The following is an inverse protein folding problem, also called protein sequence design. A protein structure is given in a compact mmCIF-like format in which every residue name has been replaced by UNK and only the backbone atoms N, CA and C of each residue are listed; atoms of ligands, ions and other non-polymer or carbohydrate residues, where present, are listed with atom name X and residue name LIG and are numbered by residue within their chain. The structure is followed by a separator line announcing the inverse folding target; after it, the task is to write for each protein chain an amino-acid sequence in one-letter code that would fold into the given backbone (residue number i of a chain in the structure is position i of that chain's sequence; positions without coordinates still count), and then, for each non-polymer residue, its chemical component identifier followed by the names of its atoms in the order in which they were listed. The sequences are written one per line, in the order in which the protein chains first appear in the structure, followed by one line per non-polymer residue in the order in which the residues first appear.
data_IF_705501310659
#
_entry.id   IF_705501310659
#
_cell.length_a   1.000
_cell.length_b   1.000
_cell.length_c   1.000
_cell.angle_alpha   90.00
_cell.angle_beta   90.00
_cell.angle_gamma   90.00
#
_symmetry.space_group_name_H-M   'P 1'
#
loop_
_entity.id
_entity.type
_entity.pdbx_description
1 polymer ?
#
# COMPACT_ATOMS: atom_id res chain seq x y z
N UNK A 1 -4.87 46.07 -130.93
CA UNK A 1 -4.91 46.98 -129.75
C UNK A 1 -5.10 46.79 -128.35
N UNK A 2 -3.78 47.02 -127.77
CA UNK A 2 -3.40 47.28 -126.55
C UNK A 2 -4.20 48.34 -126.21
N UNK A 3 -4.77 48.69 -125.18
CA UNK A 3 -4.41 48.74 -123.39
C UNK A 3 -4.81 48.50 -122.56
N UNK A 4 -5.04 48.49 -121.39
CA UNK A 4 -3.83 48.62 -120.26
C UNK A 4 -4.58 47.51 -118.79
N UNK A 5 -3.11 47.40 -118.20
CA UNK A 5 -3.57 46.67 -116.99
C UNK A 5 -3.26 47.51 -115.65
N UNK A 6 -3.76 47.08 -114.81
CA UNK A 6 -3.11 47.33 -113.44
C UNK A 6 -3.15 45.76 -112.38
N UNK A 7 -2.00 45.23 -112.37
CA UNK A 7 -1.05 45.09 -111.40
C UNK A 7 -1.55 46.40 -110.20
N UNK A 8 -1.35 45.51 -108.85
CA UNK A 8 -0.92 44.60 -108.17
C UNK A 8 -0.83 44.59 -106.74
N UNK A 9 -0.72 43.18 -105.98
CA UNK A 9 -0.48 43.13 -104.46
C UNK A 9 -0.12 44.38 -103.78
N UNK A 10 0.07 44.00 -101.96
CA UNK A 10 0.35 42.98 -101.71
C UNK A 10 -0.49 42.86 -99.78
N UNK A 11 -0.56 41.88 -99.48
CA UNK A 11 -0.99 41.86 -97.84
C UNK A 11 0.13 41.97 -97.00
N UNK A 12 -0.55 42.89 -96.18
CA UNK A 12 0.35 43.56 -94.77
C UNK A 12 0.09 41.98 -93.78
N UNK A 13 1.41 41.02 -93.54
CA UNK A 13 2.10 40.09 -92.41
C UNK A 13 1.26 40.57 -91.05
N UNK A 14 0.77 40.19 -90.41
CA UNK A 14 0.29 40.70 -89.03
C UNK A 14 0.91 40.78 -87.83
N UNK A 15 2.28 41.14 -88.28
CA UNK A 15 3.77 41.22 -87.41
C UNK A 15 3.72 43.22 -87.37
N UNK A 16 3.22 43.99 -88.15
CA UNK A 16 3.62 45.71 -88.02
C UNK A 16 2.56 46.31 -87.20
N UNK A 17 1.70 45.61 -86.37
CA UNK A 17 0.94 46.32 -85.52
C UNK A 17 1.16 46.54 -84.12
N UNK A 18 1.92 47.93 -83.98
CA UNK A 18 2.61 48.41 -83.00
C UNK A 18 1.64 49.61 -81.90
N UNK A 19 1.99 49.52 -80.85
CA UNK A 19 1.26 50.26 -79.94
C UNK A 19 2.33 51.37 -79.48
N UNK A 20 1.91 52.88 -79.83
CA UNK A 20 2.49 53.52 -79.81
C UNK A 20 2.68 54.45 -78.80
N UNK A 21 1.79 54.44 -77.92
CA UNK A 21 0.89 55.25 -76.62
C UNK A 21 0.90 54.44 -75.34
N UNK A 22 1.40 55.23 -74.22
CA UNK A 22 0.57 54.02 -72.88
C UNK A 22 -0.85 54.13 -73.35
N UNK A 23 -1.80 54.92 -73.65
CA UNK A 23 -3.37 54.61 -73.60
C UNK A 23 -3.50 53.61 -74.51
N UNK A 24 -2.66 53.28 -75.49
CA UNK A 24 -3.50 51.82 -76.75
C UNK A 24 -2.67 50.67 -75.96
N UNK A 25 -1.30 51.15 -74.86
CA UNK A 25 -1.03 49.62 -74.36
C UNK A 25 -1.72 49.37 -73.22
N UNK A 26 -2.10 50.11 -72.56
CA UNK A 26 -3.33 49.77 -71.31
C UNK A 26 -4.48 49.14 -71.96
N UNK A 27 -5.39 49.96 -73.56
CA UNK A 27 -6.50 49.60 -73.79
C UNK A 27 -5.91 48.13 -74.32
N UNK A 28 -5.02 47.87 -74.35
CA UNK A 28 -5.04 46.61 -75.14
C UNK A 28 -4.95 45.31 -73.74
N UNK A 29 -4.02 45.84 -72.85
CA UNK A 29 -4.14 45.21 -71.88
C UNK A 29 -5.27 44.80 -70.91
N UNK A 30 -6.43 46.10 -71.33
CA UNK A 30 -7.65 45.89 -70.11
C UNK A 30 -7.38 46.34 -68.68
N UNK A 31 -6.51 47.77 -68.24
CA UNK A 31 -6.05 48.36 -67.61
C UNK A 31 -5.59 49.14 -67.37
N UNK A 32 -5.70 50.38 -66.54
CA UNK A 32 -5.70 51.60 -66.21
C UNK A 32 -3.53 51.82 -66.74
N UNK A 33 -3.72 53.20 -67.44
CA UNK A 33 -2.22 53.51 -67.55
C UNK A 33 -1.04 53.08 -66.65
N UNK A 34 -1.80 53.90 -65.66
CA UNK A 34 -0.48 53.85 -64.34
C UNK A 34 -0.08 52.42 -64.22
N UNK A 35 -1.48 51.53 -64.13
CA UNK A 35 -1.12 50.20 -63.87
C UNK A 35 -0.33 49.49 -64.90
N UNK A 36 -0.03 49.99 -66.26
CA UNK A 36 0.70 49.57 -67.56
C UNK A 36 2.06 50.05 -66.75
N UNK A 37 2.49 51.29 -67.04
CA UNK A 37 3.45 51.88 -65.94
C UNK A 37 4.01 50.97 -65.08
N UNK A 38 3.13 51.02 -64.07
CA UNK A 38 3.73 49.98 -63.13
C UNK A 38 4.52 48.52 -63.39
N UNK A 39 3.56 47.66 -64.37
CA UNK A 39 3.52 46.82 -64.88
C UNK A 39 5.41 46.86 -65.80
N UNK A 40 5.79 47.97 -66.16
CA UNK A 40 7.52 47.68 -66.55
C UNK A 40 8.15 48.24 -66.10
N UNK A 41 7.78 48.80 -64.31
CA UNK A 41 8.85 48.62 -63.16
C UNK A 41 8.85 47.65 -62.39
N UNK A 42 7.79 46.84 -62.44
CA UNK A 42 7.64 45.73 -61.45
C UNK A 42 7.52 44.39 -61.84
N UNK A 43 7.33 44.44 -63.53
CA UNK A 43 6.99 43.27 -63.92
C UNK A 43 8.19 43.00 -65.92
N UNK A 44 8.68 44.00 -65.95
CA UNK A 44 9.30 43.99 -67.21
C UNK A 44 9.07 44.04 -68.04
N UNK A 45 7.83 44.84 -68.35
CA UNK A 45 6.91 45.36 -69.52
C UNK A 45 7.76 45.33 -70.88
N UNK A 46 7.67 44.92 -72.01
CA UNK A 46 8.77 45.23 -72.55
C UNK A 46 8.10 46.64 -74.03
N UNK A 47 8.89 47.53 -73.33
CA UNK A 47 8.52 48.56 -73.76
C UNK A 47 9.92 49.46 -74.05
N UNK A 48 9.59 49.76 -75.58
CA UNK A 48 11.11 50.66 -75.73
C UNK A 48 11.05 51.78 -75.95
N UNK A 49 11.72 52.90 -75.31
CA UNK A 49 11.24 54.42 -75.26
C UNK A 49 12.32 55.06 -76.59
N UNK A 50 11.70 55.86 -77.24
CA UNK A 50 12.20 56.81 -78.15
C UNK A 50 12.19 58.22 -77.84
N UNK A 51 12.47 58.91 -77.03
CA UNK A 51 12.51 60.05 -76.40
C UNK A 51 11.41 60.35 -75.12
N UNK A 52 10.32 61.08 -75.47
CA UNK A 52 9.13 60.89 -74.48
C UNK A 52 8.06 59.55 -75.24
N UNK A 53 8.63 59.09 -76.08
CA UNK A 53 7.22 57.99 -76.77
C UNK A 53 7.20 56.63 -76.46
N UNK A 54 6.62 56.04 -76.28
CA UNK A 54 6.40 54.82 -75.96
C UNK A 54 5.99 53.91 -77.08
N UNK A 55 6.74 52.30 -77.50
CA UNK A 55 6.54 51.50 -78.44
C UNK A 55 6.42 49.89 -77.58
N UNK A 56 6.12 49.41 -78.46
CA UNK A 56 5.78 47.89 -78.09
C UNK A 56 5.40 47.12 -78.73
N UNK A 57 5.81 46.44 -79.93
CA UNK A 57 4.98 45.30 -80.85
C UNK A 57 4.00 44.53 -80.26
N UNK A 58 2.81 44.34 -80.79
CA UNK A 58 1.72 43.47 -80.42
C UNK A 58 2.06 42.31 -79.52
N UNK A 59 3.18 41.74 -80.97
CA UNK A 59 3.61 40.04 -80.62
C UNK A 59 4.51 40.08 -78.99
N UNK A 60 5.48 41.10 -78.98
CA UNK A 60 6.43 41.04 -77.80
C UNK A 60 5.22 41.24 -76.88
N UNK A 61 4.31 42.18 -76.54
CA UNK A 61 2.99 42.32 -75.93
C UNK A 61 2.67 41.25 -75.44
N UNK A 62 1.94 40.28 -76.07
CA UNK A 62 1.12 38.85 -76.41
C UNK A 62 1.86 38.03 -75.67
N UNK A 63 3.49 38.31 -76.21
CA UNK A 63 4.44 37.34 -75.63
C UNK A 63 4.65 37.09 -74.45
N UNK A 64 4.53 38.46 -73.60
CA UNK A 64 4.92 38.90 -72.35
C UNK A 64 3.92 38.47 -71.53
N UNK A 65 2.17 38.96 -71.66
CA UNK A 65 1.02 38.02 -71.52
C UNK A 65 1.09 36.84 -71.16
N UNK A 66 1.59 36.11 -71.86
CA UNK A 66 1.69 34.82 -72.12
C UNK A 66 2.80 34.14 -70.47
N UNK A 67 3.98 34.90 -70.50
CA UNK A 67 4.61 34.36 -69.70
C UNK A 67 4.54 34.92 -68.25
N UNK A 68 3.63 36.01 -68.58
CA UNK A 68 3.05 36.32 -66.94
C UNK A 68 1.80 35.86 -66.51
N UNK A 69 0.88 35.47 -67.16
CA UNK A 69 0.02 34.71 -67.01
C UNK A 69 0.16 32.79 -66.89
N UNK A 70 1.60 32.43 -67.53
CA UNK A 70 1.80 30.78 -67.05
C UNK A 70 2.72 30.90 -65.77
N UNK A 71 3.48 32.35 -64.99
CA UNK A 71 3.99 32.45 -63.98
C UNK A 71 3.30 31.49 -62.90
N UNK A 72 2.94 30.55 -62.95
CA UNK A 72 2.26 29.58 -61.68
C UNK A 72 2.35 30.32 -59.94
N UNK A 73 1.34 31.04 -59.18
CA UNK A 73 1.67 31.39 -58.19
C UNK A 73 2.24 30.53 -57.35
N UNK A 74 3.45 31.62 -56.49
CA UNK A 74 4.39 30.91 -55.43
C UNK A 74 3.29 29.73 -54.35
N UNK A 75 2.20 30.02 -53.77
CA UNK A 75 1.12 29.34 -53.79
C UNK A 75 0.78 27.93 -53.67
N UNK A 76 1.03 27.48 -55.02
CA UNK A 76 0.83 26.25 -55.81
C UNK A 76 2.12 25.66 -55.16
N UNK A 77 3.11 25.97 -54.96
CA UNK A 77 4.72 25.48 -54.48
C UNK A 77 4.55 25.06 -53.03
N UNK A 78 3.45 25.65 -52.23
CA UNK A 78 3.59 24.93 -50.79
C UNK A 78 2.45 24.01 -50.11
N UNK A 79 1.63 23.37 -51.88
CA UNK A 79 1.23 22.00 -51.23
C UNK A 79 2.56 21.03 -50.75
N UNK A 80 3.22 20.62 -51.28
CA UNK A 80 4.29 19.49 -51.11
C UNK A 80 4.23 19.89 -49.88
N UNK A 81 4.60 21.03 -49.38
CA UNK A 81 5.50 21.54 -47.80
C UNK A 81 4.59 21.47 -46.94
N UNK A 82 3.06 21.41 -47.22
CA UNK A 82 2.21 21.51 -46.36
C UNK A 82 1.68 19.82 -46.29
N UNK A 83 1.71 18.87 -47.45
CA UNK A 83 1.73 17.45 -46.86
C UNK A 83 2.95 16.91 -46.08
N UNK A 84 4.18 17.51 -46.24
CA UNK A 84 5.14 17.19 -45.41
C UNK A 84 5.41 17.64 -43.82
N UNK A 85 4.71 18.65 -43.92
CA UNK A 85 4.37 19.22 -42.27
C UNK A 85 3.53 18.39 -41.58
N UNK A 86 2.11 17.79 -42.43
CA UNK A 86 1.14 17.21 -41.97
C UNK A 86 1.85 15.50 -41.70
N UNK A 87 2.73 15.29 -42.53
CA UNK A 87 3.51 13.89 -42.48
C UNK A 87 4.10 14.18 -41.23
N UNK A 88 5.22 14.77 -40.96
CA UNK A 88 6.04 15.45 -39.89
C UNK A 88 4.95 16.09 -38.59
N UNK A 89 3.99 16.47 -38.54
CA UNK A 89 2.71 16.66 -37.41
C UNK A 89 2.30 15.25 -37.04
N UNK A 90 1.81 14.28 -37.77
CA UNK A 90 1.59 13.09 -37.95
C UNK A 90 2.98 11.66 -37.12
N UNK A 91 3.72 12.16 -37.42
CA UNK A 91 5.23 11.17 -37.12
C UNK A 91 5.28 11.47 -35.79
N UNK A 92 5.40 12.90 -35.50
CA UNK A 92 5.78 13.46 -33.80
C UNK A 92 4.47 12.58 -32.93
N UNK A 93 3.01 13.18 -33.57
CA UNK A 93 1.66 12.55 -32.80
C UNK A 93 1.94 10.85 -32.40
N UNK A 94 2.53 10.17 -33.39
CA UNK A 94 2.92 8.87 -33.43
C UNK A 94 3.83 8.68 -32.09
N UNK A 95 5.03 8.96 -32.26
CA UNK A 95 6.09 8.75 -31.62
C UNK A 95 5.94 9.39 -29.92
N UNK A 96 5.44 10.74 -29.68
CA UNK A 96 4.70 10.90 -28.42
C UNK A 96 4.04 10.00 -27.69
N UNK A 97 3.16 9.01 -28.79
CA UNK A 97 1.77 8.61 -28.45
C UNK A 97 2.78 7.34 -27.72
N UNK A 98 3.43 6.79 -28.74
CA UNK A 98 4.52 5.42 -28.40
C UNK A 98 5.06 6.04 -27.42
N UNK A 99 5.69 6.81 -27.08
CA UNK A 99 6.45 6.99 -25.97
C UNK A 99 5.46 7.22 -24.40
N UNK A 100 4.54 7.59 -24.34
CA UNK A 100 3.63 7.74 -23.75
C UNK A 100 2.32 5.95 -23.30
N UNK A 101 2.44 5.72 -24.37
CA UNK A 101 1.84 4.47 -23.84
C UNK A 101 3.09 3.61 -23.77
N UNK A 102 4.55 3.51 -23.96
CA UNK A 102 5.38 2.93 -23.28
C UNK A 102 5.66 3.31 -21.93
N UNK A 103 5.86 4.59 -21.61
CA UNK A 103 5.92 5.16 -20.17
C UNK A 103 4.56 4.73 -19.12
N UNK A 104 3.84 4.77 -19.65
CA UNK A 104 2.46 4.10 -18.91
C UNK A 104 2.58 2.38 -18.90
N UNK A 105 3.03 1.90 -19.77
CA UNK A 105 3.18 0.32 -19.43
C UNK A 105 4.66 0.02 -18.68
N UNK A 106 5.20 1.01 -18.65
CA UNK A 106 6.57 0.41 -17.82
C UNK A 106 6.41 1.29 -15.77
N UNK A 107 5.71 1.92 -15.93
CA UNK A 107 4.73 2.37 -14.43
C UNK A 107 4.16 1.45 -14.18
N UNK A 108 5.05 1.31 -12.61
CA UNK A 108 4.62 0.46 -11.76
C UNK A 108 2.79 0.12 -11.41
N UNK A 109 1.79 -1.02 -11.46
CA UNK A 109 0.63 -1.48 -11.02
C UNK A 109 0.75 -1.12 -9.40
N UNK A 110 -0.50 -1.17 -8.87
CA UNK A 110 -0.74 -1.00 -7.58
C UNK A 110 0.16 -2.16 -7.20
N UNK A 111 0.21 -1.97 -5.44
CA UNK A 111 1.01 -2.63 -4.66
C UNK A 111 0.62 -3.62 -4.10
N UNK A 112 1.17 -5.11 -4.40
CA UNK A 112 0.73 -6.11 -4.34
C UNK A 112 1.50 -7.30 -3.64
N UNK A 113 2.98 -6.90 -3.41
CA UNK A 113 3.88 -7.43 -2.60
C UNK A 113 4.90 -6.29 -1.74
N UNK A 114 5.37 -6.47 -0.57
CA UNK A 114 6.12 -5.46 -0.02
C UNK A 114 7.42 -7.02 0.93
N UNK A 115 8.32 -6.61 0.82
CA UNK A 115 9.51 -7.31 1.34
C UNK A 115 10.75 -5.76 2.12
N UNK A 116 11.42 -6.38 3.00
CA UNK A 116 12.89 -6.37 3.63
C UNK A 116 14.04 -6.75 2.68
N UNK A 117 14.73 -5.23 2.14
CA UNK A 117 15.65 -5.67 1.54
C UNK A 117 17.04 -4.60 2.21
N UNK A 118 18.00 -5.36 2.94
CA UNK A 118 18.79 -4.90 3.85
C UNK A 118 17.60 -3.91 4.92
N UNK A 119 18.23 -3.06 4.82
CA UNK A 119 17.28 -1.61 5.15
C UNK A 119 16.32 -0.92 4.84
N UNK A 120 15.86 -1.16 3.90
CA UNK A 120 14.84 -0.51 2.60
C UNK A 120 13.42 -1.43 2.47
N UNK A 121 12.28 -1.23 2.99
CA UNK A 121 10.92 -1.57 2.58
C UNK A 121 10.81 -1.43 1.60
N UNK A 122 10.61 -2.29 0.20
CA UNK A 122 10.35 -3.06 -0.84
C UNK A 122 9.34 -3.02 -1.29
N UNK A 123 8.30 -2.06 -1.81
CA UNK A 123 6.66 -2.43 -2.46
C UNK A 123 7.13 -2.63 -3.98
N UNK A 124 6.22 -3.84 -4.58
CA UNK A 124 6.41 -4.35 -6.07
C UNK A 124 4.80 -4.53 -5.94
N UNK A 125 4.87 -4.78 -7.58
CA UNK A 125 3.74 -4.53 -7.95
C UNK A 125 3.75 -6.22 -8.49
N UNK A 126 2.33 -6.67 -9.10
CA UNK A 126 2.58 -8.31 -9.86
C UNK A 126 3.06 -8.87 -10.30
N UNK A 127 3.57 -7.67 -11.02
CA UNK A 127 5.05 -8.26 -11.81
C UNK A 127 6.03 -8.29 -11.27
N UNK A 128 6.23 -7.68 -9.96
CA UNK A 128 7.51 -7.41 -9.27
C UNK A 128 8.06 -6.71 -9.67
N UNK A 129 7.52 -5.75 -10.26
CA UNK A 129 8.36 -4.17 -10.75
C UNK A 129 8.43 -3.31 -9.36
N UNK A 130 9.16 -2.97 -9.28
CA UNK A 130 9.20 -2.04 -7.60
C UNK A 130 8.35 -0.99 -7.93
N UNK A 131 7.34 -0.50 -7.09
CA UNK A 131 6.26 0.66 -6.98
C UNK A 131 6.93 1.83 -6.81
N UNK A 132 7.94 1.56 -5.29
CA UNK A 132 8.42 2.26 -4.22
C UNK A 132 9.16 1.78 -3.52
N UNK A 133 10.39 2.48 -3.16
CA UNK A 133 11.56 1.89 -2.23
C UNK A 133 11.39 2.98 -0.87
N UNK A 134 11.57 2.95 0.31
CA UNK A 134 11.74 3.59 1.69
C UNK A 134 12.86 2.72 2.14
N UNK A 135 13.99 3.75 2.20
CA UNK A 135 15.15 3.30 3.52
C UNK A 135 15.06 3.63 4.75
N UNK A 136 14.82 3.51 5.62
CA UNK A 136 14.71 3.40 7.31
C UNK A 136 15.91 3.09 8.05
N UNK A 137 16.31 4.15 9.23
CA UNK A 137 17.09 4.34 10.43
C UNK A 137 17.16 3.03 10.84
N UNK A 138 18.33 2.30 10.70
CA UNK A 138 18.34 0.81 11.38
C UNK A 138 18.49 0.01 10.72
N UNK A 139 18.90 -1.43 11.19
CA UNK A 139 18.61 -2.61 10.48
C UNK A 139 17.33 -3.38 11.07
N UNK A 140 16.86 -3.77 9.81
CA UNK A 140 14.96 -4.42 10.67
C UNK A 140 15.75 -5.45 10.96
N UNK A 141 15.24 -6.36 12.97
CA UNK A 141 15.87 -7.29 13.43
C UNK A 141 15.53 -8.59 12.57
N UNK A 142 14.67 -8.52 11.75
CA UNK A 142 14.42 -10.09 11.04
C UNK A 142 14.15 -9.55 9.41
N UNK A 143 15.42 -10.14 8.64
CA UNK A 143 15.68 -9.77 7.31
C UNK A 143 14.51 -10.88 6.57
N UNK A 144 14.81 -12.26 7.12
CA UNK A 144 13.57 -13.31 6.34
C UNK A 144 12.92 -14.08 7.42
N UNK A 145 11.82 -13.68 7.24
CA UNK A 145 11.01 -15.03 7.36
C UNK A 145 9.63 -15.15 6.35
N UNK A 146 8.97 -15.89 6.05
CA UNK A 146 8.04 -15.90 5.05
C UNK A 146 6.60 -16.28 5.78
N UNK A 147 5.64 -15.78 5.27
CA UNK A 147 4.51 -15.79 5.77
C UNK A 147 3.55 -15.81 6.87
N UNK A 148 2.53 -15.46 6.91
CA UNK A 148 1.81 -15.34 8.67
C UNK A 148 2.37 -14.89 9.61
N UNK A 149 3.69 -14.44 9.97
CA UNK A 149 4.23 -14.01 10.92
C UNK A 149 3.75 -12.76 11.08
N UNK A 150 3.62 -12.70 12.88
CA UNK A 150 2.70 -11.46 13.76
C UNK A 150 3.28 -9.88 12.85
N UNK A 151 4.92 -9.58 12.83
CA UNK A 151 5.07 -8.34 12.46
C UNK A 151 5.15 -8.25 11.00
N UNK A 152 4.91 -9.38 9.98
CA UNK A 152 4.89 -9.32 8.72
C UNK A 152 4.50 -7.87 8.47
N UNK A 153 5.05 -7.32 6.88
CA UNK A 153 4.57 -6.01 6.41
C UNK A 153 2.85 -6.52 5.38
N UNK A 154 2.13 -5.69 5.48
CA UNK A 154 0.84 -6.24 5.19
C UNK A 154 0.49 -5.19 3.96
N UNK A 155 -0.21 -5.46 2.90
CA UNK A 155 -0.85 -4.46 1.63
C UNK A 155 -2.03 -4.85 1.99
N UNK A 156 -2.66 -3.70 2.22
CA UNK A 156 -4.45 -3.67 2.16
C UNK A 156 -4.82 -2.27 1.53
N UNK A 157 -5.81 -1.98 0.93
CA UNK A 157 -6.80 -1.09 0.98
C UNK A 157 -7.69 -0.99 1.86
N UNK A 158 -6.99 0.10 3.11
CA UNK A 158 -7.46 0.49 4.12
C UNK A 158 -9.24 1.42 3.80
N UNK A 159 -8.71 2.57 3.22
CA UNK A 159 -9.97 3.20 2.81
C UNK A 159 -10.76 3.01 2.12
N UNK A 160 -10.69 1.87 0.98
CA UNK A 160 -11.38 2.03 -0.15
C UNK A 160 -10.77 2.45 -0.73
N UNK A 161 -10.14 3.49 -1.55
CA UNK A 161 -9.80 4.53 -2.85
C UNK A 161 -9.15 3.23 -3.63
N UNK A 162 -9.45 2.14 -3.57
CA UNK A 162 -8.38 1.48 -4.84
C UNK A 162 -6.85 1.47 -4.99
N UNK A 163 -6.33 1.68 -3.76
CA UNK A 163 -5.19 2.35 -3.79
C UNK A 163 -4.55 1.69 -2.80
N UNK A 164 -3.76 0.46 -2.83
CA UNK A 164 -3.70 0.05 -1.10
C UNK A 164 -2.35 0.77 -0.20
N UNK A 165 -3.01 0.55 0.69
CA UNK A 165 -1.83 0.85 1.88
C UNK A 165 -0.84 0.06 2.45
N UNK A 166 0.32 0.79 2.60
CA UNK A 166 1.50 -1.04 3.57
C UNK A 166 1.59 -0.72 5.03
N UNK A 167 1.07 -1.60 5.61
CA UNK A 167 1.47 -1.60 7.03
C UNK A 167 2.83 -2.66 7.23
N UNK A 168 3.43 -1.90 8.38
CA UNK A 168 5.17 -2.64 8.49
C UNK A 168 5.24 -2.06 9.73
N UNK A 169 6.26 -2.76 10.57
CA UNK A 169 6.77 -2.62 11.37
C UNK A 169 8.10 -2.28 11.47
N UNK A 170 8.81 -1.39 12.29
CA UNK A 170 10.08 -1.11 11.97
C UNK A 170 10.91 -1.63 13.50
N UNK A 171 11.48 -2.34 12.97
CA UNK A 171 12.10 -2.90 14.23
C UNK A 171 13.73 -2.49 13.98
N UNK A 172 14.16 -1.31 15.21
CA UNK A 172 15.50 -1.08 15.16
C UNK A 172 16.23 -1.41 16.60
N UNK A 173 17.57 -1.72 17.03
CA UNK A 173 18.42 -2.27 18.02
C UNK A 173 18.00 -1.26 19.22
N UNK A 174 17.18 0.00 18.93
CA UNK A 174 17.20 0.53 20.28
C UNK A 174 15.78 0.36 20.68
N UNK A 175 15.44 -0.67 20.51
CA UNK A 175 13.52 -0.92 21.74
C UNK A 175 13.64 -0.65 22.63
N UNK A 176 14.60 -0.40 23.63
CA UNK A 176 14.48 -0.37 25.03
C UNK A 176 14.32 1.22 25.03
N UNK A 177 14.67 2.28 24.14
CA UNK A 177 14.39 3.75 24.18
C UNK A 177 13.30 4.27 23.37
N UNK A 178 13.17 3.59 21.96
CA UNK A 178 12.06 4.27 21.21
C UNK A 178 11.24 3.45 21.12
N UNK A 179 11.13 1.74 21.45
CA UNK A 179 9.66 1.36 21.14
C UNK A 179 9.97 0.77 20.03
N UNK A 180 8.36 0.00 19.24
CA UNK A 180 8.57 -0.11 17.83
C UNK A 180 6.94 -0.39 17.74
N UNK A 181 7.08 0.58 16.64
CA UNK A 181 5.28 1.35 16.33
C UNK A 181 4.83 0.56 15.00
N UNK A 182 3.76 0.44 14.69
CA UNK A 182 3.02 -0.02 13.47
C UNK A 182 3.26 1.62 12.59
N UNK A 183 3.58 1.35 11.36
CA UNK A 183 3.57 2.53 10.55
C UNK A 183 2.54 2.26 9.41
N UNK A 184 1.62 2.64 8.81
CA UNK A 184 0.97 2.97 7.79
C UNK A 184 1.58 3.70 6.67
N UNK A 185 2.08 3.43 5.39
CA UNK A 185 2.17 4.05 4.44
C UNK A 185 1.57 3.98 3.37
N UNK A 186 1.23 4.98 2.75
CA UNK A 186 0.08 5.14 1.43
C UNK A 186 1.02 4.37 0.23
N UNK A 187 0.36 4.36 -0.90
CA UNK A 187 0.29 3.95 -2.10
C UNK A 187 2.00 3.90 -2.44
N UNK A 188 2.39 5.22 -2.59
CA UNK A 188 4.03 5.90 -3.14
C UNK A 188 5.14 5.60 -1.59
N UNK A 189 4.46 5.07 -0.80
CA UNK A 189 5.44 4.86 0.45
C UNK A 189 5.36 5.90 1.38
N UNK A 190 4.75 6.84 1.30
CA UNK A 190 4.80 7.88 2.23
C UNK A 190 4.21 7.97 3.74
N UNK A 191 4.63 8.42 4.66
CA UNK A 191 3.98 7.77 5.86
C UNK A 191 2.61 8.93 6.00
N UNK A 192 1.66 7.83 6.37
CA UNK A 192 0.19 8.41 6.39
C UNK A 192 -0.15 8.59 8.38
N UNK A 193 0.14 7.54 9.03
CA UNK A 193 0.18 7.49 10.71
C UNK A 193 1.22 6.65 10.93
N UNK A 194 1.40 6.71 12.12
CA UNK A 194 2.05 5.68 12.77
C UNK A 194 0.72 5.39 14.22
N UNK A 195 0.79 3.81 14.99
CA UNK A 195 -0.10 3.27 16.16
C UNK A 195 0.92 3.04 17.01
N UNK A 196 1.59 3.57 18.18
CA UNK A 196 2.13 3.40 19.25
C UNK A 196 1.58 3.45 20.48
N UNK A 197 2.12 2.84 21.75
CA UNK A 197 1.87 3.14 22.58
C UNK A 197 2.65 3.97 23.84
N UNK A 198 2.29 5.30 23.90
CA UNK A 198 2.49 6.84 24.56
C UNK A 198 2.37 6.88 26.17
N UNK A 199 1.29 6.05 26.50
CA UNK A 199 0.64 6.16 27.86
C UNK A 199 1.45 5.23 28.60
N UNK A 200 1.71 5.82 29.94
CA UNK A 200 1.98 4.75 31.29
C UNK A 200 0.92 4.48 31.80
N UNK A 201 1.01 3.23 32.04
CA UNK A 201 0.30 2.69 33.23
C UNK A 201 0.89 2.45 34.55
N UNK A 202 -0.39 3.40 35.65
CA UNK A 202 0.06 2.80 37.14
C UNK A 202 -0.76 1.45 37.53
N UNK A 203 0.18 0.82 38.55
CA UNK A 203 -0.18 -0.13 39.22
C UNK A 203 -0.16 0.26 40.71
N UNK A 204 -0.51 -0.54 41.99
CA UNK A 204 -0.27 -0.56 43.58
C UNK A 204 1.17 -0.11 43.35
N UNK A 205 2.24 -0.80 42.47
CA UNK A 205 3.75 -1.55 42.95
C UNK A 205 4.69 0.40 42.25
N UNK A 206 3.60 0.79 41.28
CA UNK A 206 4.38 2.15 40.65
C UNK A 206 4.16 2.19 39.55
N UNK A 207 4.91 3.21 38.65
CA UNK A 207 4.57 3.58 37.43
C UNK A 207 5.36 2.47 35.98
N UNK A 208 4.85 2.02 35.19
CA UNK A 208 5.52 1.75 33.84
C UNK A 208 5.29 2.98 32.87
N UNK A 209 6.43 3.14 32.52
CA UNK A 209 6.72 4.34 31.22
C UNK A 209 6.76 3.69 29.78
N UNK A 210 6.89 4.11 28.75
CA UNK A 210 7.39 3.44 27.96
C UNK A 210 8.78 3.34 27.70
N UNK A 211 9.21 2.45 26.72
CA UNK A 211 8.33 2.00 25.83
C UNK A 211 8.23 0.83 25.66
N UNK A 212 7.13 0.49 24.72
CA UNK A 212 6.57 -0.57 24.84
C UNK A 212 6.44 -0.90 23.24
N UNK A 213 7.01 -1.96 23.06
CA UNK A 213 7.10 -2.95 21.68
C UNK A 213 5.70 -3.77 21.27
N UNK A 214 5.65 -3.57 19.60
CA UNK A 214 4.34 -4.32 18.75
C UNK A 214 4.71 -5.69 19.15
N UNK A 215 4.26 -6.44 19.59
CA UNK A 215 4.14 -8.17 19.49
C UNK A 215 3.59 -8.60 18.09
N UNK A 216 2.22 -8.17 18.08
CA UNK A 216 1.45 -8.95 16.58
C UNK A 216 0.16 -7.62 16.12
N UNK A 217 -0.08 -7.48 14.81
CA UNK A 217 -0.70 -7.30 14.45
C UNK A 217 -1.85 -7.64 13.49
N UNK A 218 -2.96 -7.45 13.11
CA UNK A 218 -4.31 -7.90 12.40
C UNK A 218 -4.74 -6.85 11.98
N UNK A 219 -5.52 -6.96 10.49
CA UNK A 219 -5.91 -6.02 10.03
C UNK A 219 -7.31 -7.01 9.30
N UNK A 220 -8.58 -6.15 9.58
CA UNK A 220 -9.49 -6.88 9.63
C UNK A 220 -11.05 -5.90 9.00
N UNK A 221 -11.95 -6.56 8.61
CA UNK A 221 -12.92 -5.45 7.90
C UNK A 221 -13.27 -4.77 8.90
N UNK A 222 -13.94 -3.09 8.73
CA UNK A 222 -14.76 -2.76 9.45
C UNK A 222 -15.98 -2.89 10.22
N UNK A 223 -16.01 -3.09 11.52
CA UNK A 223 -17.59 -3.32 12.13
C UNK A 223 -18.41 -2.23 11.59
N UNK A 224 -18.00 -1.15 10.82
CA UNK A 224 -18.99 -0.48 10.73
C UNK A 224 -19.55 -0.54 9.13
N UNK A 225 -19.23 -1.45 8.49
CA UNK A 225 -19.52 -2.45 7.09
C UNK A 225 -19.14 -1.30 6.03
N UNK A 226 -18.95 -0.26 6.20
CA UNK A 226 -18.38 0.59 5.19
C UNK A 226 -17.39 0.08 3.70
N UNK A 227 -16.71 -0.77 4.00
CA UNK A 227 -16.32 -1.75 2.77
C UNK A 227 -14.64 -0.85 3.37
N UNK A 228 -14.15 -0.15 4.50
CA UNK A 228 -13.03 0.41 4.89
C UNK A 228 -12.48 -0.58 6.07
N UNK A 229 -11.59 -0.76 6.25
CA UNK A 229 -10.48 -1.78 7.24
C UNK A 229 -9.84 -1.43 8.65
N UNK A 230 -9.75 -2.15 9.35
CA UNK A 230 -9.55 -1.87 10.76
C UNK A 230 -8.06 -2.37 10.83
N UNK A 231 -7.28 -2.12 12.21
CA UNK A 231 -5.77 -2.32 12.48
C UNK A 231 -6.12 -3.11 14.23
N UNK A 232 -6.00 -3.89 14.51
CA UNK A 232 -5.45 -3.79 16.12
C UNK A 232 -4.12 -4.56 16.42
N UNK A 233 -3.80 -4.21 17.12
CA UNK A 233 -2.11 -4.23 17.55
C UNK A 233 -2.17 -4.43 18.98
N UNK A 234 -1.16 -5.47 19.58
CA UNK A 234 -0.73 -5.78 20.31
C UNK A 234 0.56 -5.30 21.15
N UNK A 235 0.75 -4.36 22.12
CA UNK A 235 2.23 -4.10 22.90
C UNK A 235 2.06 -4.45 24.01
N UNK A 236 3.68 -4.65 24.19
CA UNK A 236 4.32 -4.78 25.71
C UNK A 236 5.16 -4.32 26.11
N UNK A 237 4.96 -4.08 27.30
CA UNK A 237 6.49 -3.21 27.83
C UNK A 237 7.30 -4.07 27.92
N UNK A 238 8.50 -3.31 28.20
CA UNK A 238 10.06 -3.66 26.88
C UNK A 238 10.72 -5.00 28.19
N UNK A 239 10.74 -4.44 29.25
CA UNK A 239 11.32 -5.36 30.26
C UNK A 239 10.23 -5.76 31.39
N UNK A 240 9.01 -5.17 31.03
CA UNK A 240 7.73 -5.78 32.61
C UNK A 240 6.43 -6.03 32.34
N UNK A 241 5.55 -6.98 33.11
CA UNK A 241 4.18 -7.26 32.47
C UNK A 241 3.59 -6.95 31.44
N UNK A 242 3.13 -5.54 32.15
CA UNK A 242 2.26 -4.72 31.74
C UNK A 242 2.08 -4.78 29.49
N UNK A 243 0.64 -5.14 29.09
CA UNK A 243 0.68 -4.77 27.72
C UNK A 243 -0.72 -4.62 27.32
N UNK A 244 -1.04 -3.62 26.45
CA UNK A 244 -2.05 -2.98 26.00
C UNK A 244 -2.05 -3.11 24.27
N UNK A 245 -4.04 -3.81 24.07
CA UNK A 245 -4.24 -4.28 23.02
C UNK A 245 -4.73 -2.62 22.06
N UNK A 246 -4.43 -2.04 21.14
CA UNK A 246 -4.92 -1.19 20.39
C UNK A 246 -5.78 -0.77 19.04
N UNK A 247 -7.07 -0.81 19.18
CA UNK A 247 -7.85 -0.77 17.93
C UNK A 247 -7.77 0.56 17.55
N UNK A 248 -7.49 1.19 15.91
CA UNK A 248 -7.60 1.89 15.00
C UNK A 248 -8.41 1.53 13.99
N UNK A 249 -8.93 3.07 13.13
CA UNK A 249 -9.57 2.87 11.87
C UNK A 249 -8.19 2.94 10.94
N UNK A 250 -8.89 2.59 9.68
CA UNK A 250 -8.13 3.12 8.08
C UNK A 250 -7.24 4.87 8.18
N UNK A 251 -7.31 5.52 9.22
CA UNK A 251 -7.16 6.79 9.17
C UNK A 251 -5.99 6.80 10.78
N UNK A 252 -5.84 5.86 11.00
CA UNK A 252 -4.89 5.70 12.23
C UNK A 252 -5.90 6.21 14.08
N UNK A 253 -7.16 6.50 13.73
CA UNK A 253 -8.05 7.02 14.72
C UNK A 253 -8.01 5.92 15.73
N UNK A 254 -7.74 6.19 16.77
CA UNK A 254 -7.56 4.98 18.43
C UNK A 254 -9.04 4.73 18.50
N UNK A 255 -9.95 3.54 18.11
CA UNK A 255 -11.40 3.32 18.29
C UNK A 255 -10.99 2.17 19.93
N UNK A 256 -10.15 2.22 20.14
CA UNK A 256 -10.10 1.05 21.74
C UNK A 256 -8.73 0.70 22.29
N UNK A 257 -8.83 0.89 23.11
CA UNK A 257 -7.94 0.02 24.44
C UNK A 257 -7.79 -0.79 25.36
N UNK A 258 -6.93 -1.84 25.56
CA UNK A 258 -7.45 -2.56 26.70
C UNK A 258 -6.20 -2.91 26.84
N UNK A 259 -6.18 -2.99 28.88
CA UNK A 259 -4.59 -2.96 29.50
C UNK A 259 -4.74 -4.64 29.89
N UNK A 260 -3.69 -5.41 29.88
CA UNK A 260 -3.94 -6.81 30.45
C UNK A 260 -2.47 -6.64 31.30
N UNK A 261 -2.84 -7.26 32.16
CA UNK A 261 -1.63 -8.17 33.33
C UNK A 261 -0.99 -8.73 32.90
N UNK A 262 0.30 -9.23 32.23
CA UNK A 262 1.14 -9.83 30.92
C UNK A 262 0.72 -9.53 29.77
N UNK A 263 1.93 -10.50 29.63
CA UNK A 263 1.85 -10.04 27.68
C UNK A 263 0.86 -10.84 27.11
N UNK A 264 0.61 -10.00 26.19
CA UNK A 264 -0.25 -10.38 24.67
C UNK A 264 0.79 -10.12 23.75
N UNK A 265 0.68 -11.59 23.33
CA UNK A 265 1.97 -12.14 21.96
C UNK A 265 1.25 -12.07 20.83
N UNK A 266 0.10 -12.41 20.64
CA UNK A 266 -0.37 -12.28 19.36
C UNK A 266 -1.64 -11.82 19.01
N UNK A 267 -2.19 -11.75 18.13
CA UNK A 267 -3.77 -11.12 17.84
C UNK A 267 -4.31 -11.36 16.54
N UNK A 268 -5.10 -11.74 16.50
CA UNK A 268 -6.01 -12.39 15.01
C UNK A 268 -7.24 -11.67 15.03
N UNK A 269 -8.56 -11.49 13.75
CA UNK A 269 -9.51 -11.05 14.00
C UNK A 269 -10.14 -12.54 13.28
N UNK A 270 -11.13 -12.95 13.71
CA UNK A 270 -12.07 -14.21 13.39
C UNK A 270 -13.15 -13.64 14.03
N UNK A 271 -14.51 -13.91 12.88
CA UNK A 271 -15.87 -13.65 13.48
C UNK A 271 -16.58 -15.22 13.81
N UNK A 272 -16.69 -15.22 15.18
CA UNK A 272 -16.71 -16.87 16.51
C UNK A 272 -18.01 -17.12 16.06
N UNK A 273 -19.07 -15.97 15.98
CA UNK A 273 -20.65 -16.33 15.94
C UNK A 273 -21.18 -16.03 14.89
N UNK A 274 -20.85 -15.72 13.84
CA UNK A 274 -21.53 -15.76 12.07
C UNK A 274 -21.96 -14.91 12.06
N UNK A 275 -22.61 -13.67 12.51
CA UNK A 275 -22.19 -12.06 12.45
C UNK A 275 -22.29 -11.44 11.76
N UNK A 276 -20.98 -11.68 10.96
CA UNK A 276 -20.30 -10.63 9.82
C UNK A 276 -19.33 -9.97 10.09
N UNK A 277 -19.24 -9.66 11.86
CA UNK A 277 -18.30 -8.81 12.48
C UNK A 277 -16.89 -9.97 12.88
N UNK A 278 -16.15 -9.26 12.86
CA UNK A 278 -14.96 -10.18 13.12
C UNK A 278 -14.25 -9.50 14.61
N UNK A 279 -14.30 -10.96 15.55
CA UNK A 279 -13.82 -10.47 16.97
C UNK A 279 -12.60 -10.56 17.08
N UNK A 280 -11.86 -10.09 17.75
CA UNK A 280 -10.48 -9.88 17.97
C UNK A 280 -10.43 -10.74 19.05
N UNK A 281 -9.04 -11.99 18.74
CA UNK A 281 -8.28 -12.58 19.65
C UNK A 281 -7.17 -12.51 19.83
N UNK A 282 -7.28 -11.85 21.33
CA UNK A 282 -5.80 -11.61 21.64
C UNK A 282 -5.36 -12.64 22.43
N UNK A 283 -3.96 -13.55 22.14
CA UNK A 283 -3.51 -14.09 22.86
C UNK A 283 -2.14 -14.06 23.84
N UNK A 284 -2.17 -14.38 25.00
CA UNK A 284 -1.18 -14.26 25.70
C UNK A 284 -1.03 -15.07 26.71
N UNK A 285 -0.23 -14.14 28.47
CA UNK A 285 -0.42 -14.92 30.08
C UNK A 285 -1.36 -13.91 30.35
N UNK A 286 -2.21 -14.39 30.99
CA UNK A 286 -2.84 -13.43 32.55
C UNK A 286 -2.22 -13.87 33.52
N UNK A 287 -1.88 -12.74 34.37
CA UNK A 287 -1.21 -13.12 35.60
C UNK A 287 -1.76 -13.32 36.97
N UNK A 288 -3.40 -12.63 37.00
CA UNK A 288 -4.06 -12.67 38.04
C UNK A 288 -3.94 -14.64 38.07
N UNK A 289 -3.86 -15.16 37.15
CA UNK A 289 -4.15 -16.95 36.99
C UNK A 289 -2.87 -17.36 36.97
N UNK A 290 -2.15 -17.27 35.86
CA UNK A 290 -1.04 -16.90 35.49
C UNK A 290 -0.80 -18.30 34.67
N UNK A 291 -2.05 -18.90 33.89
CA UNK A 291 -2.01 -18.81 32.63
C UNK A 291 -1.75 -18.49 31.52
N UNK A 292 -1.61 -18.96 30.40
CA UNK A 292 -2.45 -18.82 29.25
C UNK A 292 -3.53 -18.45 28.69
N UNK A 293 -3.78 -17.88 28.08
CA UNK A 293 -5.12 -17.09 27.86
C UNK A 293 -5.28 -16.91 26.21
N UNK A 294 -6.56 -16.84 26.21
CA UNK A 294 -7.03 -15.78 25.02
C UNK A 294 -8.29 -14.74 25.68
N UNK A 295 -7.92 -13.47 25.00
CA UNK A 295 -9.09 -12.37 25.61
C UNK A 295 -10.21 -12.24 24.51
N UNK A 296 -11.16 -12.23 24.07
CA UNK A 296 -12.02 -12.07 23.02
C UNK A 296 -12.75 -10.67 23.08
N UNK A 297 -12.81 -9.79 22.27
CA UNK A 297 -13.43 -8.81 22.44
C UNK A 297 -14.16 -8.43 20.76
N UNK A 298 -15.52 -7.82 21.08
CA UNK A 298 -16.34 -7.34 19.95
C UNK A 298 -15.06 -6.04 19.53
N UNK A 299 -15.50 -5.68 18.22
CA UNK A 299 -13.77 -4.51 17.90
C UNK A 299 -14.32 -3.32 17.76
N UNK A 300 -15.84 -2.91 18.37
CA UNK A 300 -16.66 -1.89 18.34
C UNK A 300 -16.24 -1.80 20.17
N UNK A 301 -16.16 -1.82 21.40
CA UNK A 301 -16.03 -2.43 22.48
C UNK A 301 -14.85 -2.72 23.12
N UNK A 302 -13.63 -2.09 23.08
CA UNK A 302 -12.21 -2.42 23.42
C UNK A 302 -12.29 -1.56 24.33
N UNK A 303 -12.28 -1.75 25.83
CA UNK A 303 -11.72 -1.07 26.87
C UNK A 303 -11.68 -1.73 28.27
N UNK A 304 -10.72 -0.78 28.90
CA UNK A 304 -10.44 -0.91 30.41
C UNK A 304 -9.48 -2.00 30.86
N UNK A 305 -9.34 -2.67 31.46
CA UNK A 305 -8.10 -3.39 32.10
C UNK A 305 -8.84 -4.80 32.68
N UNK A 306 -7.88 -6.12 32.90
CA UNK A 306 -7.69 -6.87 33.80
C UNK A 306 -8.05 -6.53 35.28
N UNK A 307 -8.58 -7.39 35.66
CA UNK A 307 -8.88 -7.11 37.41
C UNK A 307 -8.32 -7.49 38.26
N UNK A 308 -7.51 -7.36 38.89
CA UNK A 308 -6.51 -7.69 39.95
C UNK A 308 -7.18 -8.22 41.46
N UNK A 309 -6.91 -9.28 42.36
CA UNK A 309 -7.74 -8.41 43.51
C UNK A 309 -7.18 -7.77 44.34
N UNK A 310 -7.59 -7.39 45.48
CA UNK A 310 -7.28 -5.90 45.99
C UNK A 310 -6.26 -6.18 46.33
N UNK A 311 -4.99 -4.85 46.68
CA UNK A 311 -3.90 -5.26 46.82
C UNK A 311 -2.86 -5.89 46.55
N UNK A 312 -2.86 -6.54 45.27
CA UNK A 312 -1.95 -7.20 44.16
C UNK A 312 -1.12 -6.13 44.13
N UNK A 313 0.50 -6.29 44.10
CA UNK A 313 1.09 -5.29 43.68
C UNK A 313 0.62 -4.67 42.27
N UNK A 314 0.46 -5.70 41.23
CA UNK A 314 0.54 -5.45 40.15
C UNK A 314 -1.05 -4.88 39.52
N UNK A 315 -1.95 -4.90 40.48
CA UNK A 315 -2.79 -4.41 39.86
C UNK A 315 -3.34 -2.91 38.95
N UNK A 316 -3.67 -2.68 37.99
CA UNK A 316 -3.88 -1.34 37.73
C UNK A 316 -4.81 -0.12 38.43
N UNK A 317 -3.97 1.07 38.76
CA UNK A 317 -4.80 2.06 39.30
C UNK A 317 -5.48 2.60 38.12
N UNK A 318 -7.21 3.26 38.90
CA UNK A 318 -7.89 3.99 37.72
C UNK A 318 -8.87 3.18 36.78
N UNK A 319 -8.30 1.96 36.26
CA UNK A 319 -9.12 1.15 35.41
C UNK A 319 -10.21 0.89 35.59
N UNK A 320 -10.99 0.57 34.33
CA UNK A 320 -12.68 -0.12 34.55
C UNK A 320 -12.20 -1.64 34.70
N UNK A 321 -12.83 -2.63 34.72
CA UNK A 321 -12.88 -4.10 34.46
C UNK A 321 -13.11 -3.72 32.95
N UNK A 322 -12.30 -4.86 31.94
CA UNK A 322 -12.06 -5.37 30.74
C UNK A 322 -13.82 -4.95 29.88
N UNK A 323 -13.76 -4.63 28.93
CA UNK A 323 -14.93 -5.35 28.04
C UNK A 323 -14.56 -6.31 27.26
N UNK A 324 -14.14 -7.84 27.21
CA UNK A 324 -14.04 -8.68 26.58
C UNK A 324 -15.36 -9.76 27.00
N UNK A 325 -15.47 -10.27 25.40
CA UNK A 325 -17.08 -11.16 25.33
C UNK A 325 -16.45 -12.20 26.17
N UNK A 326 -15.32 -12.65 25.91
CA UNK A 326 -14.74 -14.07 26.30
C UNK A 326 -13.50 -14.15 26.93
N UNK A 327 -13.53 -15.01 27.38
CA UNK A 327 -11.47 -15.76 27.88
C UNK A 327 -11.73 -17.30 28.01
N UNK A 328 -10.64 -17.68 27.49
CA UNK A 328 -10.23 -18.65 27.45
C UNK A 328 -8.90 -19.13 28.32
N UNK A 329 -9.10 -20.03 29.38
CA UNK A 329 -7.64 -20.57 29.70
C UNK A 329 -7.37 -22.03 29.35
N UNK A 330 -5.84 -21.85 29.41
CA UNK A 330 -5.40 -22.81 28.72
C UNK A 330 -4.29 -23.59 30.18
N UNK A 331 -4.71 -25.05 30.21
CA UNK A 331 -4.26 -25.73 31.45
C UNK A 331 -2.92 -25.26 31.66
N UNK A 332 -2.10 -25.94 32.94
CA UNK A 332 -0.64 -25.83 33.25
C UNK A 332 -0.38 -27.19 33.11
N UNK A 333 0.70 -27.72 32.34
CA UNK A 333 0.82 -29.27 32.15
C UNK A 333 1.80 -29.27 34.07
N UNK A 334 2.63 -30.50 33.95
CA UNK A 334 3.37 -30.79 35.06
C UNK A 334 5.04 -29.67 34.71
N UNK A 335 5.18 -29.95 33.55
CA UNK A 335 6.79 -28.99 33.26
C UNK A 335 6.26 -27.53 33.42
N UNK A 336 5.28 -26.94 33.14
CA UNK A 336 5.42 -25.47 33.54
C UNK A 336 4.80 -25.56 35.15
N UNK A 337 3.95 -26.20 35.62
CA UNK A 337 3.87 -26.14 37.27
C UNK A 337 5.32 -26.05 37.91
N UNK A 338 6.30 -27.20 37.24
CA UNK A 338 7.58 -27.33 37.95
C UNK A 338 9.05 -26.53 37.72
N UNK A 339 8.74 -25.69 36.06
CA UNK A 339 9.62 -25.31 35.94
C UNK A 339 9.89 -23.52 35.85
N UNK A 340 8.51 -23.21 35.72
CA UNK A 340 8.12 -21.38 35.89
C UNK A 340 6.87 -21.49 36.96
N UNK A 341 6.51 -20.20 36.50
CA UNK A 341 5.29 -19.29 37.54
C UNK A 341 4.16 -19.27 36.07
N UNK A 342 4.07 -19.42 34.63
CA UNK A 342 2.85 -19.72 33.83
C UNK A 342 3.61 -20.34 32.58
N UNK A 343 2.35 -20.85 31.92
CA UNK A 343 2.44 -21.02 30.74
C UNK A 343 1.92 -19.68 29.60
N UNK A 344 2.24 -19.94 28.37
CA UNK A 344 1.58 -18.38 27.75
C UNK A 344 1.74 -19.01 26.02
N UNK A 345 0.42 -18.39 25.52
CA UNK A 345 -0.06 -18.13 24.00
C UNK A 345 1.25 -17.57 23.64
N UNK A 346 1.45 -17.86 22.69
CA UNK A 346 2.82 -17.24 21.82
C UNK A 346 2.61 -16.65 20.40
N UNK A 347 1.09 -17.64 20.19
CA UNK A 347 1.40 -17.63 18.41
C UNK A 347 -0.18 -18.42 17.84
N UNK A 348 -0.93 -17.44 17.54
CA UNK A 348 -2.25 -17.42 16.78
C UNK A 348 -2.14 -17.73 15.48
N UNK A 349 -3.04 -18.81 14.68
CA UNK A 349 -3.27 -19.04 13.18
C UNK A 349 -4.76 -19.36 12.86
N UNK A 350 -4.84 -18.46 11.73
CA UNK A 350 -6.42 -19.31 11.39
C UNK A 350 -5.92 -20.30 10.75
N UNK A 351 -6.92 -21.42 10.55
CA UNK A 351 -6.43 -22.77 9.90
C UNK A 351 -7.52 -23.42 9.65
N UNK A 352 -8.47 -23.75 8.80
CA UNK A 352 -9.71 -24.84 8.15
C UNK A 352 -10.98 -23.87 8.90
N UNK A 353 -10.94 -22.82 9.15
CA UNK A 353 -12.13 -22.13 9.45
C UNK A 353 -12.20 -21.80 10.95
N UNK A 354 -11.31 -22.54 11.88
CA UNK A 354 -10.73 -21.85 12.97
C UNK A 354 -9.37 -21.27 13.29
N UNK A 355 -9.12 -21.79 14.56
CA UNK A 355 -7.84 -21.07 15.27
C UNK A 355 -7.19 -22.47 15.81
N UNK A 356 -5.71 -22.18 15.32
CA UNK A 356 -4.62 -23.01 16.25
C UNK A 356 -3.58 -22.02 16.72
N UNK A 357 -3.73 -22.46 18.07
CA UNK A 357 -3.48 -21.85 19.64
C UNK A 357 -1.67 -22.35 19.82
N UNK A 358 -0.67 -21.83 20.02
CA UNK A 358 0.33 -22.27 20.42
C UNK A 358 0.76 -22.49 21.58
N UNK A 359 0.46 -22.87 22.71
CA UNK A 359 0.70 -22.48 23.95
C UNK A 359 2.38 -23.19 24.64
N UNK A 360 3.32 -22.25 25.06
CA UNK A 360 4.51 -22.61 25.50
C UNK A 360 4.42 -22.50 26.89
N UNK A 361 5.62 -23.96 27.14
CA UNK A 361 4.90 -24.26 28.46
C UNK A 361 6.78 -23.58 29.37
N UNK A 362 7.55 -22.72 28.89
CA UNK A 362 8.10 -21.95 29.68
C UNK A 362 8.77 -21.44 28.68
N UNK A 363 9.66 -20.16 28.86
CA UNK A 363 10.07 -18.69 28.56
C UNK A 363 11.44 -19.45 27.76
N UNK A 364 11.86 -20.31 28.83
CA UNK A 364 13.27 -20.79 28.88
C UNK A 364 13.27 -22.03 27.92
N UNK A 365 12.49 -22.63 27.45
CA UNK A 365 12.59 -23.75 26.35
C UNK A 365 11.45 -23.36 25.74
N UNK A 366 11.68 -22.44 24.88
CA UNK A 366 10.61 -22.31 23.61
C UNK A 366 10.26 -23.23 23.05
N UNK A 367 10.93 -23.79 22.46
CA UNK A 367 10.78 -25.35 21.67
C UNK A 367 9.54 -26.38 22.91
N UNK A 368 9.52 -26.26 23.79
CA UNK A 368 8.18 -27.02 24.34
C UNK A 368 6.99 -26.61 24.16
N UNK A 369 6.00 -26.73 23.12
CA UNK A 369 4.55 -26.33 23.08
C UNK A 369 3.59 -27.02 22.71
N UNK A 370 2.83 -26.81 23.68
CA UNK A 370 1.24 -27.70 22.84
C UNK A 370 0.59 -26.82 21.85
N UNK A 371 -0.29 -27.33 20.79
CA UNK A 371 -1.15 -26.89 19.95
C UNK A 371 -2.45 -27.05 20.19
N UNK A 372 -3.35 -26.42 20.65
CA UNK A 372 -4.57 -26.34 20.53
C UNK A 372 -5.44 -26.25 19.42
N UNK A 373 -5.96 -26.51 18.70
CA UNK A 373 -6.81 -26.83 17.50
C UNK A 373 -8.31 -26.17 18.21
N UNK A 374 -8.80 -25.31 18.03
CA UNK A 374 -10.22 -25.13 18.09
C UNK A 374 -11.33 -24.71 16.76
N UNK A 375 -12.31 -25.16 17.26
CA UNK A 375 -13.49 -24.77 16.37
C UNK A 375 -13.59 -23.29 16.47
N UNK A 376 -14.57 -22.50 15.50
CA UNK A 376 -14.55 -21.02 15.29
C UNK A 376 -15.64 -20.63 16.39
N UNK A 377 -16.47 -21.34 17.26
CA UNK A 377 -16.79 -20.74 18.27
C UNK A 377 -15.53 -20.67 19.61
N UNK A 378 -14.51 -20.93 19.43
CA UNK A 378 -13.19 -21.16 19.98
C UNK A 378 -13.69 -22.53 21.24
N UNK A 379 -14.14 -23.67 20.62
CA UNK A 379 -14.17 -24.87 21.42
C UNK A 379 -13.25 -25.47 21.21
N UNK A 380 -12.39 -26.14 21.80
CA UNK A 380 -11.05 -27.41 21.51
C UNK A 380 -11.54 -28.49 20.77
N UNK A 381 -11.49 -28.87 20.06
CA UNK A 381 -11.27 -29.47 18.30
C UNK A 381 -10.44 -30.76 19.26
N UNK A 382 -9.10 -30.44 19.09
CA UNK A 382 -8.00 -31.41 19.22
C UNK A 382 -6.56 -30.46 20.46
N UNK A 383 -5.87 -31.61 20.67
CA UNK A 383 -3.91 -30.84 21.00
C UNK A 383 -3.47 -31.72 20.21
N UNK A 384 -2.36 -31.45 20.07
CA UNK A 384 -1.14 -31.85 19.80
C UNK A 384 -0.38 -31.30 20.52
N UNK A 385 1.05 -32.20 20.90
CA UNK A 385 2.38 -31.99 21.17
C UNK A 385 3.42 -31.60 19.95
N UNK A 386 4.75 -30.56 20.15
CA UNK A 386 5.68 -30.41 19.77
C UNK A 386 6.95 -31.75 20.12
N UNK A 387 7.37 -31.67 19.32
CA UNK A 387 8.60 -32.72 19.13
C UNK A 387 9.45 -32.75 20.84
N UNK A 388 9.83 -31.58 20.34
CA UNK A 388 10.33 -30.76 21.46
C UNK A 388 9.61 -31.06 22.96
N UNK A 389 8.60 -30.86 22.75
CA UNK A 389 7.75 -31.06 24.27
C UNK A 389 8.40 -32.59 24.62
N UNK A 390 7.80 -33.23 23.82
CA UNK A 390 8.16 -34.93 24.01
C UNK A 390 9.88 -34.99 24.62
N UNK A 391 10.66 -34.57 24.25
CA UNK A 391 11.94 -34.82 24.41
C UNK A 391 12.54 -33.76 25.63
N UNK A 392 11.85 -32.69 25.99
CA UNK A 392 11.76 -32.34 27.80
C UNK A 392 11.36 -32.98 28.11
N UNK A 393 9.77 -33.70 27.97
CA UNK A 393 9.52 -34.48 29.26
C UNK A 393 10.56 -35.58 29.43
N UNK A 394 11.05 -36.13 28.53
CA UNK A 394 12.08 -37.18 28.79
C UNK A 394 13.01 -36.87 29.56
N UNK A 395 13.87 -36.20 29.19
CA UNK A 395 14.93 -35.18 30.11
C UNK A 395 14.48 -35.17 31.48
N UNK A 396 13.89 -34.31 31.74
CA UNK A 396 12.94 -34.30 33.05
C UNK A 396 12.87 -35.59 33.56
N UNK A 397 12.39 -36.41 33.22
CA UNK A 397 12.38 -37.63 33.53
C UNK A 397 13.67 -38.49 34.00
N UNK A 398 14.75 -38.35 32.79
CA UNK A 398 16.32 -38.93 32.82
C UNK A 398 16.24 -38.26 34.62
N UNK A 399 16.28 -37.13 34.38
CA UNK A 399 16.89 -36.07 35.66
C UNK A 399 15.94 -36.30 37.19
N UNK A 400 14.88 -37.23 37.33
CA UNK A 400 13.93 -37.49 37.87
C UNK A 400 13.71 -36.11 38.39
N UNK A 401 13.23 -35.30 37.58
CA UNK A 401 12.54 -33.88 37.94
C UNK A 401 11.52 -34.17 37.90
N UNK A 402 10.65 -35.23 36.99
CA UNK A 402 9.37 -34.96 36.77
C UNK A 402 8.92 -36.82 36.56
N UNK A 403 8.00 -37.02 37.66
CA UNK A 403 7.05 -38.25 38.36
C UNK A 403 7.30 -39.34 36.77
N UNK A 404 7.56 -40.50 37.19
CA UNK A 404 7.22 -41.40 35.83
C UNK A 404 6.27 -41.79 35.04
N UNK A 405 4.94 -41.04 35.79
CA UNK A 405 3.63 -40.91 35.01
C UNK A 405 3.94 -40.49 33.75
N UNK A 406 4.12 -40.89 32.80
CA UNK A 406 4.19 -40.24 31.07
C UNK A 406 2.64 -39.27 30.68
N UNK A 407 2.14 -38.13 30.55
CA UNK A 407 0.77 -37.52 30.42
C UNK A 407 0.65 -37.87 29.08
N UNK A 408 0.25 -39.57 28.38
CA UNK A 408 -0.62 -39.57 27.37
C UNK A 408 -1.96 -39.44 27.75
N UNK A 409 -2.23 -40.10 28.39
CA UNK A 409 -3.52 -39.28 29.39
C UNK A 409 -4.20 -38.28 30.04
N UNK A 410 -2.54 -37.21 30.37
CA UNK A 410 -2.64 -36.28 30.98
C UNK A 410 -3.36 -35.01 29.31
N UNK A 411 -2.20 -35.36 28.28
CA UNK A 411 -2.57 -34.45 27.11
C UNK A 411 -3.92 -35.09 26.44
N UNK A 412 -4.20 -36.22 26.74
CA UNK A 412 -5.66 -36.63 26.42
C UNK A 412 -6.89 -35.87 27.15
N UNK A 413 -6.52 -35.44 28.56
CA UNK A 413 -7.64 -34.66 29.21
C UNK A 413 -7.17 -33.38 29.13
N UNK A 414 -6.11 -32.51 28.55
CA UNK A 414 -5.76 -31.35 28.54
C UNK A 414 -6.89 -30.37 27.52
N UNK A 415 -7.58 -30.75 26.66
CA UNK A 415 -8.85 -30.32 25.91
C UNK A 415 -9.79 -30.15 27.07
N UNK A 416 -10.32 -31.22 27.59
CA UNK A 416 -11.39 -30.77 28.64
C UNK A 416 -11.31 -29.79 30.04
N UNK A 417 -10.05 -29.89 29.90
CA UNK A 417 -9.27 -28.82 31.25
C UNK A 417 -9.27 -27.30 30.77
N UNK A 418 -9.21 -26.99 29.49
CA UNK A 418 -9.43 -25.95 28.97
C UNK A 418 -10.81 -25.23 29.83
N UNK A 419 -10.55 -24.08 30.15
CA UNK A 419 -11.93 -23.01 30.76
C UNK A 419 -12.32 -22.07 30.29
N UNK A 420 -13.65 -21.80 30.22
CA UNK A 420 -14.14 -20.60 29.28
C UNK A 420 -14.82 -19.96 30.40
N UNK A 421 -14.89 -18.18 29.76
CA UNK A 421 -15.78 -17.31 30.95
C UNK A 421 -16.45 -16.48 29.72
N UNK A 422 -17.52 -16.41 30.15
CA UNK A 422 -18.63 -15.29 29.03
C UNK A 422 -17.64 -14.02 29.98
N UNK A 423 -17.02 -12.91 29.00
CA UNK A 423 -16.44 -11.65 29.78
C UNK A 423 -15.08 -12.29 30.14
N UNK A 424 -14.71 -11.17 31.53
CA UNK A 424 -13.84 -11.69 32.58
C UNK A 424 -13.41 -12.55 33.61
N UNK A 425 -12.78 -13.13 33.65
CA UNK A 425 -12.16 -14.31 34.68
C UNK A 425 -12.62 -13.21 35.99
N UNK A 426 -13.39 -14.15 36.83
CA UNK A 426 -14.19 -13.69 38.15
C UNK A 426 -12.75 -13.70 39.45
N UNK A 427 -13.17 -12.46 39.69
CA UNK A 427 -12.12 -11.85 40.82
C UNK A 427 -12.07 -13.38 42.03
N UNK A 428 -10.50 -13.54 42.32
CA UNK A 428 -10.42 -14.92 43.32
C UNK A 428 -11.08 -16.07 42.59
N UNK A 429 -10.78 -16.42 41.18
CA UNK A 429 -11.05 -17.37 40.66
C UNK A 429 -10.16 -18.57 41.09
N UNK A 430 -8.58 -18.15 41.26
CA UNK A 430 -7.87 -19.07 41.86
C UNK A 430 -8.38 -19.52 42.86
N UNK A 431 -8.60 -18.34 44.21
CA UNK A 431 -8.99 -18.99 45.56
C UNK A 431 -10.32 -19.99 45.66
N UNK A 432 -11.07 -19.82 44.75
CA UNK A 432 -12.09 -20.55 44.40
C UNK A 432 -11.73 -22.28 44.26
N UNK A 433 -10.28 -22.09 43.39
CA UNK A 433 -10.01 -23.67 43.20
C UNK A 433 -9.05 -24.22 44.32
N UNK A 434 -8.99 -23.79 45.31
CA UNK A 434 -7.68 -24.15 46.87
C UNK A 434 -6.37 -23.88 46.07
N UNK A 435 -6.08 -23.03 44.80
CA UNK A 435 -4.53 -22.83 44.49
C UNK A 435 -4.17 -21.50 45.21
N UNK A 436 -2.72 -21.81 46.14
CA UNK A 436 -2.48 -20.74 46.77
C UNK A 436 -2.37 -19.67 45.68
N UNK A 437 -2.83 -18.24 46.07
CA UNK A 437 -1.90 -17.20 45.25
C UNK A 437 -1.09 -17.37 45.02
N UNK A 438 -0.60 -16.97 43.48
CA UNK A 438 0.91 -17.12 42.80
C UNK A 438 1.84 -16.22 44.27
N UNK A 439 3.09 -17.14 44.62
CA UNK A 439 3.93 -15.98 45.35
C UNK A 439 4.29 -15.06 44.60
N UNK A 440 4.44 -14.00 45.45
CA UNK A 440 4.98 -12.59 44.64
C UNK A 440 6.56 -12.48 44.89
N UNK A 441 6.90 -13.45 44.34
CA UNK A 441 8.69 -13.31 44.40
C UNK A 441 8.74 -11.84 43.33
N UNK A 442 9.58 -11.03 43.78
CA UNK A 442 9.89 -10.03 42.98
C UNK A 442 10.74 -10.68 41.88
N UNK A 443 10.57 -10.42 40.26
CA UNK A 443 11.40 -10.88 39.56
C UNK A 443 12.34 -9.65 39.64
N UNK A 444 13.76 -10.37 39.55
CA UNK A 444 15.09 -10.56 39.47
C UNK A 444 15.46 -9.88 37.76
#
# INVERSE_FOLDING_TARGET
MTPEQPVGQTGSSPDDVRFTSWKEIAAHLGVSTKTAQRYEEEKGLPVKRIGNRVSVAAAELAAWQAKVLTAKPWWQRVVPLRRIAIAQALFLVFVLGAEAVRYWRDMPGPVAAVSWEGQALVARDRLGRVAWRNTFDGTPLLPNISGDAPLFPRVSDLDSDGRPETLAVFTHARRDVDGWDLSCLDHRGALRWKLSNSESISTVSGIFRPPFVIRAFTVFDSPERDRTKWVAATFVHYTDFPSVLLVADSRGTQRGQYWQVGHMNDVVALDINGDGIQELIAGGVQHDVERASLVVFDPRRVSGATQMAPGDPRAFIGKQPGTQIRTVLFPRTQISLKLTRFNFVSNLFLQNGGLAVRVYESVQIPASYLSYELNRDLTVRGVSLSVSFEDTVRELKRKRELDEVFPEREVESLGAKVTYFEGPVPRGFLAALGQPAPQTGRPD
#
